data_IF_400096404248
#
_entry.id   IF_400096404248
#
_cell.length_a   1.000
_cell.length_b   1.000
_cell.length_c   1.000
_cell.angle_alpha   90.00
_cell.angle_beta   90.00
_cell.angle_gamma   90.00
#
_symmetry.space_group_name_H-M   'P 1'
#
loop_
_entity.id
_entity.type
_entity.pdbx_description
1 polymer ?
#
# COMPACT_ATOMS: atom_id res chain seq x y z
N UNK A 1 -10.51 -15.78 9.25
CA UNK A 1 -10.93 -14.07 10.12
C UNK A 1 -10.67 -13.20 9.55
N UNK A 2 -8.67 -13.21 8.83
CA UNK A 2 -8.80 -12.12 8.29
C UNK A 2 -9.55 -11.39 7.31
N UNK A 3 -9.93 -11.95 6.55
CA UNK A 3 -10.63 -11.80 5.15
C UNK A 3 -11.67 -11.07 4.89
N UNK A 4 -12.61 -11.44 6.39
CA UNK A 4 -14.18 -10.74 6.35
C UNK A 4 -13.68 -9.90 7.43
N UNK A 5 -12.81 -9.34 8.20
CA UNK A 5 -12.22 -8.40 8.77
C UNK A 5 -12.09 -7.13 7.87
N UNK A 6 -11.27 -7.74 6.83
CA UNK A 6 -10.87 -6.81 5.39
C UNK A 6 -11.75 -6.31 5.02
N UNK A 7 -12.74 -7.30 4.70
CA UNK A 7 -14.30 -6.54 3.73
C UNK A 7 -15.28 -5.94 4.63
N UNK A 8 -15.01 -5.66 6.03
CA UNK A 8 -16.31 -4.78 6.60
C UNK A 8 -15.21 -3.26 6.74
N UNK A 9 -13.91 -3.56 6.37
CA UNK A 9 -13.76 -2.33 6.53
C UNK A 9 -13.53 -1.26 4.93
N UNK A 10 -13.75 -2.18 3.69
CA UNK A 10 -14.54 -1.64 2.66
C UNK A 10 -15.63 -0.99 2.60
N UNK A 11 -17.07 -1.50 3.63
CA UNK A 11 -18.23 -0.98 3.78
C UNK A 11 -17.97 0.03 4.97
N UNK A 12 -17.34 -0.17 5.83
CA UNK A 12 -16.86 1.23 6.63
C UNK A 12 -16.52 2.49 6.37
N UNK A 13 -15.66 2.30 5.18
CA UNK A 13 -14.55 3.35 4.79
C UNK A 13 -13.18 3.30 5.38
N UNK A 14 -13.33 2.32 6.46
CA UNK A 14 -12.17 2.43 7.01
C UNK A 14 -10.77 2.36 6.16
N UNK A 15 -10.22 2.95 6.37
CA UNK A 15 -8.69 2.53 5.83
C UNK A 15 -7.31 3.57 6.84
N UNK A 16 -7.03 2.25 7.80
CA UNK A 16 -6.33 2.80 8.62
C UNK A 16 -4.58 2.75 8.31
N UNK A 17 -4.64 2.37 7.16
CA UNK A 17 -3.35 2.51 6.41
C UNK A 17 -3.20 3.72 5.53
N UNK A 18 -2.18 4.88 5.31
CA UNK A 18 -1.88 6.03 4.84
C UNK A 18 -0.30 6.35 4.29
N UNK A 19 -0.24 6.84 3.03
CA UNK A 19 0.86 6.68 2.56
C UNK A 19 1.43 7.78 3.13
N UNK A 20 2.61 7.65 3.52
CA UNK A 20 3.62 8.69 4.45
C UNK A 20 4.12 9.83 3.65
N UNK A 21 4.29 9.46 2.13
CA UNK A 21 4.96 10.80 0.99
C UNK A 21 3.30 11.97 0.42
N UNK A 22 2.31 11.28 0.17
CA UNK A 22 1.02 11.49 -0.45
C UNK A 22 0.16 11.50 0.74
N UNK A 23 -0.32 11.09 1.84
CA UNK A 23 -1.21 11.08 2.52
C UNK A 23 -2.32 10.26 1.91
N UNK A 24 -2.22 9.83 1.02
CA UNK A 24 -3.19 8.59 0.35
C UNK A 24 -4.04 7.35 1.26
N UNK A 25 -5.14 7.43 1.28
CA UNK A 25 -5.54 6.29 2.39
C UNK A 25 -5.86 4.83 1.82
N UNK A 26 -5.37 3.96 2.41
CA UNK A 26 -4.91 2.32 1.69
C UNK A 26 -6.49 1.42 3.22
N UNK A 27 -6.93 0.78 2.41
CA UNK A 27 -7.62 -0.24 3.24
C UNK A 27 -6.81 -1.79 3.91
N UNK A 28 -5.46 -2.18 2.40
CA UNK A 28 -4.40 -2.84 2.95
C UNK A 28 -3.15 -2.36 3.23
N UNK A 29 -2.61 -3.28 3.79
CA UNK A 29 -0.86 -2.92 3.38
C UNK A 29 -0.14 -3.26 2.26
N UNK A 30 -0.60 -4.58 1.50
CA UNK A 30 -0.14 -4.88 0.32
C UNK A 30 -0.39 -3.66 -0.64
N UNK A 31 -1.31 -3.35 -0.33
CA UNK A 31 -1.63 -2.02 -1.78
C UNK A 31 -0.56 -0.53 -1.44
N UNK A 32 -0.85 -0.59 0.61
CA UNK A 32 0.33 0.48 0.78
C UNK A 32 1.75 0.50 0.47
N UNK A 33 1.88 -1.14 -0.01
CA UNK A 33 3.79 -1.23 -0.09
C UNK A 33 3.67 -0.65 -1.54
N UNK A 34 2.79 -1.07 -2.13
CA UNK A 34 3.17 -1.12 -3.64
C UNK A 34 2.65 0.60 -4.15
N UNK A 35 1.91 0.61 -4.06
CA UNK A 35 2.12 2.82 -3.67
C UNK A 35 3.47 2.71 -3.65
N UNK A 36 3.90 2.59 -2.46
CA UNK A 36 5.14 3.71 -1.71
C UNK A 36 6.07 3.22 -2.93
N UNK A 37 6.57 2.30 -3.65
CA UNK A 37 7.38 1.94 -4.83
C UNK A 37 7.18 3.02 -5.95
N UNK A 38 5.65 3.31 -6.23
CA UNK A 38 5.67 4.67 -7.24
C UNK A 38 6.36 6.27 -6.91
N UNK A 39 6.40 6.27 -5.58
CA UNK A 39 7.32 7.21 -5.12
C UNK A 39 8.85 7.42 -5.07
N UNK A 40 9.01 6.07 -4.68
CA UNK A 40 10.20 5.63 -4.16
C UNK A 40 11.14 5.89 -5.59
N UNK A 41 10.01 5.76 -6.89
CA UNK A 41 10.94 5.41 -8.26
C UNK A 41 11.53 4.17 -8.47
N UNK A 42 11.75 3.22 -7.07
CA UNK A 42 12.31 2.00 -7.05
C UNK A 42 11.99 1.39 -8.26
N UNK A 43 12.34 0.95 -8.90
CA UNK A 43 12.28 0.08 -10.48
C UNK A 43 12.83 -0.83 -9.75
N UNK A 44 11.98 -2.14 -10.06
CA UNK A 44 12.59 -3.44 -9.70
C UNK A 44 13.73 -3.46 -10.68
N UNK A 45 14.50 -3.39 -10.15
CA UNK A 45 16.22 -4.58 -10.74
C UNK A 45 17.00 -3.19 -10.74
N UNK A 46 17.31 -2.33 -9.73
CA UNK A 46 18.89 -2.55 -10.23
C UNK A 46 19.85 -3.34 -9.69
N UNK A 47 19.76 -3.79 -11.36
CA UNK A 47 20.82 -4.42 -12.13
C UNK A 47 22.07 -3.61 -11.85
N UNK A 48 22.67 -3.65 -10.69
CA UNK A 48 24.43 -2.64 -10.63
C UNK A 48 25.15 -3.59 -10.51
N UNK A 49 25.01 -4.34 -11.35
CA UNK A 49 26.13 -5.45 -11.57
C UNK A 49 26.96 -5.00 -12.87
N UNK A 50 28.02 -4.11 -13.02
CA UNK A 50 28.71 -4.16 -14.27
C UNK A 50 29.61 -2.63 -13.65
#
# INVERSE_FOLDING_TARGET
NDTLTRHKRIHTGDKPYRCDICDKPCSQIDNLTIHKRIHTGEKPHHYDIC
#
